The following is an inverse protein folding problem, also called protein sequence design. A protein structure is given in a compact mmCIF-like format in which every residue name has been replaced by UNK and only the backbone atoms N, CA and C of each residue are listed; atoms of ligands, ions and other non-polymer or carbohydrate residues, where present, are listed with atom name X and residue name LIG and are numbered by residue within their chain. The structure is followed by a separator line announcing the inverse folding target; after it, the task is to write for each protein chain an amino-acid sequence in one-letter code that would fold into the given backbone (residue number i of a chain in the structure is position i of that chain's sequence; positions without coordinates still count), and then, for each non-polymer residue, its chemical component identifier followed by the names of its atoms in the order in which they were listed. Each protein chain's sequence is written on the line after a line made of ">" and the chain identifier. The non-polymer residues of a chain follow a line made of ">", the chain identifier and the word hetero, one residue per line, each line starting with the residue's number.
data_IF_807148290157
#
_entry.id   IF_807148290157
#
_cell.length_a   1.000
_cell.length_b   1.000
_cell.length_c   1.000
_cell.angle_alpha   90.00
_cell.angle_beta   90.00
_cell.angle_gamma   90.00
#
_symmetry.space_group_name_H-M   'P 1'
#
loop_
_entity.id
_entity.type
_entity.pdbx_description
1 polymer ?
#
# COMPACT_ATOMS: atom_id res chain seq x y z
N UNK A 1 -12.01 -3.44 -3.10
CA UNK A 1 -10.82 -4.42 -2.47
C UNK A 1 -11.34 -5.08 -1.88
N UNK A 2 -10.72 -6.22 -1.31
CA UNK A 2 -10.69 -7.41 0.29
C UNK A 2 -9.32 -6.95 0.60
N UNK A 3 -8.95 -6.26 1.36
CA UNK A 3 -7.44 -6.29 2.31
C UNK A 3 -7.66 -7.03 3.44
N UNK A 4 -5.87 -7.65 3.51
CA UNK A 4 -6.02 -8.68 4.79
C UNK A 4 -4.93 -8.01 5.71
N UNK A 5 -5.20 -7.83 6.76
CA UNK A 5 -4.92 -7.06 7.58
C UNK A 5 -4.55 -8.19 9.10
N UNK A 6 -3.02 -8.14 9.54
CA UNK A 6 -2.87 -9.17 10.24
C UNK A 6 -1.78 -8.73 11.45
N UNK A 7 -2.18 -7.86 12.46
CA UNK A 7 -1.26 -7.31 13.86
C UNK A 7 -2.53 -6.51 14.47
N UNK A 8 -1.87 -6.69 16.25
CA UNK A 8 -2.81 -5.51 16.99
C UNK A 8 -2.44 -3.77 16.84
N UNK A 9 -2.81 -2.97 16.24
CA UNK A 9 -2.96 -1.94 15.59
C UNK A 9 -3.59 -1.10 16.67
N UNK A 10 -3.05 0.09 17.19
CA UNK A 10 -3.59 1.11 17.56
C UNK A 10 -4.88 2.03 17.11
N UNK A 11 -5.28 2.99 17.66
CA UNK A 11 -6.97 3.38 16.53
C UNK A 11 -6.21 4.19 15.28
N UNK A 12 -4.71 4.97 15.86
CA UNK A 12 -4.27 5.40 14.87
C UNK A 12 -3.48 5.28 13.82
N UNK A 13 -3.30 3.62 13.82
CA UNK A 13 -2.14 2.87 12.68
C UNK A 13 -3.87 2.44 12.14
N UNK A 14 -4.44 2.40 12.53
CA UNK A 14 -5.69 1.99 11.77
C UNK A 14 -5.98 2.71 10.92
N UNK A 15 -6.47 4.35 11.56
CA UNK A 15 -6.88 5.46 10.57
C UNK A 15 -5.69 5.66 9.90
N UNK A 16 -4.53 6.10 9.59
CA UNK A 16 -4.04 6.41 8.58
C UNK A 16 -3.54 4.95 7.60
N UNK A 17 -3.70 3.76 8.35
CA UNK A 17 -4.16 2.60 6.81
C UNK A 17 -5.28 3.04 6.15
N UNK A 18 -6.30 2.95 6.82
CA UNK A 18 -7.61 3.34 6.30
C UNK A 18 -7.47 4.27 5.39
N UNK A 19 -7.17 5.39 5.28
CA UNK A 19 -6.82 6.22 4.66
C UNK A 19 -5.67 6.18 3.27
N UNK A 20 -4.66 5.39 4.13
CA UNK A 20 -3.92 5.18 2.97
C UNK A 20 -4.06 4.07 1.40
N UNK A 21 -5.12 3.30 2.44
CA UNK A 21 -5.61 2.10 1.44
C UNK A 21 -7.40 3.11 0.66
N UNK A 22 -7.49 3.59 1.27
CA UNK A 22 -8.54 4.56 0.66
C UNK A 22 -8.35 5.25 -0.24
N UNK A 23 -7.09 5.75 -0.71
CA UNK A 23 -6.14 6.83 -1.75
C UNK A 23 -6.07 5.40 -2.77
N UNK A 24 -5.27 4.28 -2.63
CA UNK A 24 -5.06 3.28 -2.88
C UNK A 24 -6.02 2.53 -4.06
N UNK A 25 -7.22 2.11 -3.24
CA UNK A 25 -8.43 2.24 -4.12
C UNK A 25 -8.53 2.59 -5.31
N UNK A 26 -8.35 4.36 -5.45
CA UNK A 26 -8.80 4.78 -6.76
C UNK A 26 -7.46 5.21 -7.39
N UNK A 27 -6.67 4.51 -7.36
CA UNK A 27 -5.22 4.31 -7.73
C UNK A 27 -5.22 3.61 -9.27
N UNK A 28 -4.64 4.36 -10.20
CA UNK A 28 -4.70 3.79 -11.17
C UNK A 28 -3.13 3.67 -11.76
N UNK A 29 -2.58 2.71 -11.91
CA UNK A 29 -3.28 1.27 -12.97
C UNK A 29 -4.20 0.38 -11.46
N UNK A 30 -4.98 -0.39 -11.69
CA UNK A 30 -5.83 -1.19 -10.75
C UNK A 30 -4.40 -2.51 -10.64
N UNK A 31 -4.53 -2.95 -9.04
CA UNK A 31 -3.68 -3.98 -8.72
C UNK A 31 -4.05 -4.83 -8.73
N UNK A 32 -3.48 -6.11 -9.29
CA UNK A 32 -4.10 -7.68 -9.89
C UNK A 32 -4.56 -8.62 -8.63
N UNK A 33 -3.15 -7.85 -7.67
CA UNK A 33 -3.45 -8.76 -6.07
C UNK A 33 -4.11 -7.95 -5.12
N UNK A 34 -4.90 -8.11 -4.63
CA UNK A 34 -5.30 -7.33 -2.75
C UNK A 34 -3.74 -7.02 -2.22
N UNK A 35 -4.70 -5.87 -1.82
CA UNK A 35 -3.23 -5.09 -0.79
C UNK A 35 -3.08 -6.15 0.25
N UNK A 36 -1.82 -6.30 0.77
CA UNK A 36 -1.78 -6.76 2.37
C UNK A 36 -1.05 -5.57 3.10
N UNK A 37 -1.18 -5.84 4.37
CA UNK A 37 -0.84 -4.85 5.06
C UNK A 37 -0.29 -5.81 6.28
N UNK A 38 1.09 -5.30 6.65
CA UNK A 38 2.21 -5.97 7.18
C UNK A 38 2.96 -4.92 8.40
N UNK A 39 2.51 -5.02 9.13
CA UNK A 39 3.71 -4.03 10.83
C UNK A 39 4.60 -4.24 10.93
N UNK A 40 5.67 -3.73 10.37
CA UNK A 40 7.21 -3.89 10.92
C UNK A 40 7.40 -3.48 11.96
N UNK A 41 9.06 -3.35 12.54
CA UNK A 41 9.58 -2.50 13.40
C UNK A 41 9.14 -0.87 13.19
N UNK A 42 9.34 -0.20 14.43
CA UNK A 42 8.83 0.96 14.28
C UNK A 42 7.98 2.04 13.82
N UNK A 43 6.36 1.03 14.06
CA UNK A 43 5.52 1.20 14.14
C UNK A 43 5.09 1.83 12.61
N UNK A 44 5.95 0.88 11.62
CA UNK A 44 5.82 1.17 10.17
C UNK A 44 4.97 0.38 9.42
N UNK A 45 3.74 0.43 9.04
CA UNK A 45 2.94 -0.39 8.07
C UNK A 45 3.27 0.33 6.65
N UNK A 46 3.63 -1.66 6.22
CA UNK A 46 4.15 -2.33 4.95
C UNK A 46 2.80 -2.58 4.39
N UNK A 47 2.77 -2.35 3.32
CA UNK A 47 1.13 -2.87 2.22
C UNK A 47 2.02 -3.29 0.85
N UNK A 48 1.76 -4.41 0.83
CA UNK A 48 2.26 -4.89 -0.34
C UNK A 48 1.09 -4.96 -1.21
N UNK A 49 1.43 -4.99 -2.29
CA UNK A 49 0.28 -4.73 -3.82
C UNK A 49 1.03 -5.28 -4.74
N UNK A 50 0.08 -6.12 -5.46
CA UNK A 50 0.57 -7.02 -6.90
C UNK A 50 0.24 -5.94 -7.83
N UNK A 51 1.22 -5.28 -8.97
CA UNK A 51 0.89 -5.04 -10.20
C UNK A 51 1.72 -5.76 -11.24
N UNK A 52 0.93 -5.16 -12.75
CA UNK A 52 1.12 -6.06 -13.80
C UNK A 52 2.95 -6.29 -14.53
N UNK A 53 3.17 -4.68 -14.60
CA UNK A 53 4.35 -4.62 -14.62
C UNK A 53 5.35 -3.40 -13.88
N UNK A 54 6.60 -3.73 -14.19
CA UNK A 54 7.59 -2.59 -13.42
C UNK A 54 7.56 -1.05 -13.49
N UNK A 55 6.75 -0.85 -14.70
CA UNK A 55 6.24 0.46 -14.84
C UNK A 55 5.01 1.21 -14.16
N UNK A 56 3.93 -0.62 -14.33
CA UNK A 56 2.91 -0.06 -13.33
C UNK A 56 3.38 -0.05 -11.30
N UNK A 57 4.17 -0.84 -11.37
CA UNK A 57 5.16 -0.12 -9.38
C UNK A 57 5.23 0.73 -9.19
N UNK A 58 6.21 1.55 -10.54
CA UNK A 58 6.95 2.77 -10.41
C UNK A 58 6.01 3.94 -9.90
N UNK A 59 5.32 3.86 -11.08
CA UNK A 59 4.13 4.91 -11.18
C UNK A 59 3.46 5.14 -9.91
N UNK A 60 2.96 3.88 -9.49
CA UNK A 60 2.14 3.68 -8.12
C UNK A 60 2.92 3.54 -6.90
N UNK A 61 4.07 3.00 -6.95
CA UNK A 61 5.19 4.00 -6.15
C UNK A 61 5.04 5.38 -5.88
N UNK A 62 5.74 6.13 -6.57
CA UNK A 62 5.90 7.58 -6.78
C UNK A 62 4.53 8.44 -6.15
N UNK A 63 3.43 7.78 -6.39
CA UNK A 63 1.88 8.50 -5.79
C UNK A 63 1.65 8.13 -4.63
N UNK A 64 2.31 7.09 -4.49
CA UNK A 64 1.98 6.32 -3.39
C UNK A 64 2.75 7.41 -1.91
N UNK A 65 3.86 7.81 -2.32
CA UNK A 65 5.41 8.04 -2.08
C UNK A 65 4.63 9.31 -1.33
N UNK A 66 3.82 10.26 -1.87
CA UNK A 66 3.78 11.57 -1.67
C UNK A 66 2.41 11.40 -0.30
N UNK A 67 1.09 10.44 -0.70
CA UNK A 67 0.65 10.11 0.14
C UNK A 67 0.83 9.56 1.90
N UNK A 68 2.00 8.62 1.53
CA UNK A 68 2.75 8.46 2.59
C UNK A 68 3.17 9.63 3.41
N UNK A 69 4.06 10.00 2.43
CA UNK A 69 4.48 11.50 3.23
C UNK A 69 3.59 12.49 4.22
N UNK A 70 2.18 12.64 3.28
CA UNK A 70 1.11 13.23 4.03
C UNK A 70 0.62 12.56 5.52
N UNK A 71 0.54 11.48 5.31
CA UNK A 71 -0.40 10.71 6.01
C UNK A 71 0.72 10.45 7.51
N UNK A 72 2.30 10.86 7.21
CA UNK A 72 3.55 10.91 8.66
C UNK A 72 3.11 12.32 8.99
N UNK A 73 3.37 13.28 8.17
CA UNK A 73 3.09 14.32 8.93
C UNK A 73 1.95 14.68 9.74
N UNK A 74 0.33 14.33 9.41
CA UNK A 74 -0.43 14.29 10.07
C UNK A 74 -0.99 13.32 11.25
N UNK A 75 -0.26 12.23 11.09
CA UNK A 75 -0.50 10.81 11.88
C UNK A 75 0.83 10.52 12.87
N UNK A 76 1.75 10.87 12.49
CA UNK A 76 2.96 10.42 12.92
C UNK A 76 3.21 9.04 12.66
N UNK A 77 2.59 8.20 11.69
CA UNK A 77 2.43 6.89 11.02
C UNK A 77 2.97 7.15 9.84
N UNK A 78 4.05 5.75 9.86
CA UNK A 78 4.57 5.19 8.19
C UNK A 78 3.98 4.32 7.91
N UNK A 79 2.95 4.55 6.27
CA UNK A 79 2.33 3.55 5.61
C UNK A 79 3.48 3.53 4.26
N UNK A 80 3.92 2.42 4.14
CA UNK A 80 4.88 2.59 3.15
C UNK A 80 4.51 1.37 1.88
N UNK A 81 4.11 1.64 0.74
CA UNK A 81 4.02 0.63 -0.42
C UNK A 81 5.17 -0.01 -0.54
N UNK A 82 4.35 -1.67 -0.55
CA UNK A 82 5.66 -2.29 -1.21
C UNK A 82 5.36 -3.02 -2.38
N UNK A 83 5.46 -2.23 -3.65
CA UNK A 83 4.82 -2.82 -4.71
C UNK A 83 5.68 -4.21 -5.33
N UNK A 84 5.34 -5.46 -5.86
CA UNK A 84 5.68 -5.91 -6.97
C UNK A 84 5.22 -6.72 -7.98
N UNK A 85 6.22 -7.01 -9.23
CA UNK A 85 5.73 -7.24 -9.90
C UNK A 85 4.78 -9.28 -10.02
N UNK A 86 3.21 -9.00 -10.30
CA UNK A 86 2.94 -10.78 -10.11
C UNK A 86 3.18 -11.16 -11.12
N UNK A 87 3.76 -11.90 -11.13
CA UNK A 87 4.38 -13.02 -12.22
C UNK A 87 3.13 -13.57 -12.71
N UNK A 88 2.10 -13.15 -13.71
CA UNK A 88 0.79 -13.64 -13.90
C UNK A 88 0.25 -12.86 -15.11
N UNK A 89 0.72 -12.59 -16.03
CA UNK A 89 0.95 -12.36 -17.20
C UNK A 89 1.40 -13.44 -18.08
N UNK A 90 1.20 -14.43 -18.14
CA UNK A 90 1.48 -15.50 -19.03
C UNK A 90 1.41 -15.05 -20.92
N UNK A 91 2.26 -14.69 -21.03
CA UNK A 91 2.67 -14.36 -22.59
C UNK A 91 2.14 -16.01 -23.34
N UNK A 92 1.06 -16.27 -23.55
CA UNK A 92 0.58 -17.26 -24.26
C UNK A 92 0.23 -16.89 -25.66
#
# INVERSE_FOLDING_TARGET
>A
MKTRVTFPADAKALDALAKFLGTLEKISPEPVHPPKAVLGEDDIIFVEVGYKTDEDTLLVGDRMAEVAADLLEETGVLVALAPFVAAGARQS
#
